data_IF_993141858862
#
_entry.id   IF_993141858862
#
_cell.length_a   1.000
_cell.length_b   1.000
_cell.length_c   1.000
_cell.angle_alpha   90.00
_cell.angle_beta   90.00
_cell.angle_gamma   90.00
#
_symmetry.space_group_name_H-M   'P 1'
#
loop_
_entity.id
_entity.type
_entity.pdbx_description
1 polymer ?
#
# COMPACT_ATOMS: atom_id res chain seq x y z
N UNK A 1 -21.49 -16.72 -0.62
CA UNK A 1 -20.38 -16.10 -1.41
C UNK A 1 -19.20 -16.30 0.07
N UNK A 2 -18.40 -17.52 -0.28
CA UNK A 2 -17.58 -17.38 1.37
C UNK A 2 -16.62 -16.03 1.63
N UNK A 3 -16.32 -15.51 2.52
CA UNK A 3 -15.93 -14.75 2.83
C UNK A 3 -14.42 -15.14 3.02
N UNK A 4 -13.99 -14.83 1.09
CA UNK A 4 -12.31 -14.84 1.34
C UNK A 4 -11.90 -13.96 1.82
N UNK A 5 -11.22 -13.65 3.04
CA UNK A 5 -10.05 -12.90 3.64
C UNK A 5 -9.15 -13.19 3.06
N UNK A 6 -8.76 -12.96 1.89
CA UNK A 6 -7.10 -12.63 1.36
C UNK A 6 -6.07 -12.00 2.76
N UNK A 7 -5.37 -12.65 3.03
CA UNK A 7 -4.24 -12.39 4.62
C UNK A 7 -3.55 -11.27 3.44
N UNK A 8 -3.90 -9.51 3.77
CA UNK A 8 -3.21 -8.34 3.79
C UNK A 8 -2.33 -7.89 5.16
N UNK A 9 -1.36 -8.14 4.50
CA UNK A 9 0.14 -7.48 5.17
C UNK A 9 0.21 -5.87 4.72
N UNK A 10 0.06 -5.41 6.09
CA UNK A 10 0.22 -3.71 6.22
C UNK A 10 1.39 -3.35 6.97
N UNK A 11 2.42 -2.78 6.39
CA UNK A 11 3.19 -2.30 7.34
C UNK A 11 3.39 -0.97 7.25
N UNK A 12 2.96 -0.58 8.62
CA UNK A 12 3.50 0.97 9.24
C UNK A 12 4.93 1.53 9.47
N UNK A 13 5.34 2.15 9.37
CA UNK A 13 6.52 2.96 9.27
C UNK A 13 7.06 4.13 10.01
N UNK A 14 8.09 4.16 10.79
CA UNK A 14 8.98 5.92 10.98
C UNK A 14 9.62 5.88 10.61
N UNK A 15 10.09 7.06 9.58
CA UNK A 15 11.51 7.40 9.09
C UNK A 15 12.95 7.16 9.56
N UNK A 16 13.53 6.59 8.64
CA UNK A 16 14.64 5.35 9.61
C UNK A 16 14.52 4.04 10.03
N UNK A 17 13.05 3.89 10.65
CA UNK A 17 13.37 2.16 11.16
C UNK A 17 13.29 0.97 9.94
N UNK A 18 13.92 1.45 8.72
CA UNK A 18 13.82 0.50 7.58
C UNK A 18 12.81 -0.38 7.39
N UNK A 19 11.51 0.28 7.49
CA UNK A 19 10.10 -0.78 7.15
C UNK A 19 10.20 -0.80 5.58
N UNK A 20 10.68 -0.41 4.87
CA UNK A 20 10.85 -0.61 3.39
C UNK A 20 11.61 -1.93 3.39
N UNK A 21 12.65 -1.74 3.69
CA UNK A 21 13.73 -3.20 3.98
C UNK A 21 12.83 -4.54 4.35
N UNK A 22 11.77 -3.99 5.55
CA UNK A 22 11.67 -5.65 5.91
C UNK A 22 10.33 -5.94 5.19
N UNK A 23 9.79 -4.64 4.69
CA UNK A 23 8.74 -4.76 3.63
C UNK A 23 8.72 -5.85 2.32
N UNK A 24 9.98 -5.34 1.64
CA UNK A 24 10.75 -6.14 0.33
C UNK A 24 11.43 -7.44 0.82
N UNK A 25 11.74 -8.21 2.17
CA UNK A 25 11.93 -9.16 2.97
C UNK A 25 11.26 -10.50 2.92
N UNK A 26 9.81 -9.76 3.64
CA UNK A 26 8.62 -10.51 3.94
C UNK A 26 8.03 -10.77 2.60
N UNK A 27 7.88 -10.02 1.32
CA UNK A 27 7.43 -9.97 0.06
C UNK A 27 8.56 -11.09 -0.49
N UNK A 28 9.96 -11.02 -0.98
CA UNK A 28 10.48 -12.48 -1.12
C UNK A 28 9.92 -13.40 -0.34
N UNK A 29 10.01 -13.55 0.59
CA UNK A 29 10.29 -15.16 1.83
C UNK A 29 9.21 -15.77 1.46
N UNK A 30 7.55 -14.61 1.07
CA UNK A 30 6.38 -15.09 1.08
C UNK A 30 5.80 -15.40 -0.32
N UNK A 31 7.01 -14.68 -1.37
CA UNK A 31 6.46 -14.59 -2.92
C UNK A 31 5.14 -13.60 -2.79
N UNK A 32 5.04 -13.27 -1.92
CA UNK A 32 3.89 -11.78 -2.38
C UNK A 32 4.29 -10.73 -3.20
N UNK A 33 3.19 -9.93 -3.63
CA UNK A 33 3.19 -8.67 -5.07
C UNK A 33 3.93 -7.02 -3.43
N UNK A 34 4.25 -6.85 -3.37
CA UNK A 34 4.96 -5.50 -2.57
C UNK A 34 4.06 -4.22 -3.02
N UNK A 35 3.08 -4.08 -2.38
CA UNK A 35 2.60 -2.13 -3.25
C UNK A 35 3.26 -0.87 -2.16
N UNK A 36 3.90 -0.08 -2.97
CA UNK A 36 4.56 1.39 -2.34
C UNK A 36 3.10 2.14 -1.93
N UNK A 37 3.03 3.09 -1.47
CA UNK A 37 1.53 4.50 -1.24
C UNK A 37 1.57 4.73 -2.01
N UNK A 38 2.82 5.34 -3.31
CA UNK A 38 3.13 5.81 -4.48
C UNK A 38 2.02 4.92 -5.79
N UNK A 39 2.57 3.79 -5.99
CA UNK A 39 1.86 2.45 -6.65
C UNK A 39 0.50 2.61 -6.27
N UNK A 40 0.15 2.65 -5.03
CA UNK A 40 -1.50 2.32 -5.14
C UNK A 40 -2.35 3.39 -5.54
N UNK A 41 -1.28 4.40 -4.99
CA UNK A 41 -2.32 6.19 -5.41
C UNK A 41 -2.29 6.26 -6.93
N UNK A 42 -1.76 5.90 -7.33
CA UNK A 42 -1.59 5.73 -9.61
C UNK A 42 -2.95 4.55 -9.58
N UNK A 43 -2.22 3.41 -9.17
CA UNK A 43 -3.57 2.54 -9.80
C UNK A 43 -4.99 2.81 -9.42
N UNK A 44 -5.33 3.75 -8.45
CA UNK A 44 -6.39 4.11 -7.73
C UNK A 44 -6.75 5.09 -8.60
N UNK A 45 -6.27 5.78 -8.98
CA UNK A 45 -6.41 7.35 -9.73
C UNK A 45 -6.81 7.12 -10.96
N UNK A 46 -6.01 5.62 -11.62
CA UNK A 46 -6.29 5.31 -13.31
C UNK A 46 -7.33 4.54 -12.86
N UNK A 47 -8.10 3.82 -12.08
CA UNK A 47 -9.30 2.77 -12.06
C UNK A 47 -10.70 4.00 -11.69
N UNK A 48 -10.33 4.87 -11.00
CA UNK A 48 -11.01 5.43 -9.96
C UNK A 48 -11.56 6.72 -10.81
N UNK A 49 -10.97 7.05 -11.96
CA UNK A 49 -11.21 8.91 -12.56
C UNK A 49 -11.44 9.90 -11.71
N UNK A 50 -10.66 9.71 -10.44
CA UNK A 50 -9.54 11.10 -9.01
C UNK A 50 -8.29 11.20 -9.89
N UNK A 51 -7.95 12.77 -9.80
CA UNK A 51 -6.90 13.03 -9.94
C UNK A 51 -6.12 12.24 -8.33
N UNK A 52 -4.77 11.92 -9.15
CA UNK A 52 -3.79 11.49 -7.84
C UNK A 52 -3.70 12.79 -7.05
N UNK A 53 -4.02 13.87 -6.80
CA UNK A 53 -4.05 14.84 -5.60
C UNK A 53 -5.13 14.82 -5.14
N UNK A 54 -5.88 14.56 -5.78
CA UNK A 54 -7.13 14.13 -4.50
C UNK A 54 -7.42 12.75 -3.62
N UNK A 55 -6.65 12.18 -4.69
CA UNK A 55 -6.43 10.53 -3.44
C UNK A 55 -5.33 10.94 -2.27
N UNK A 56 -4.17 11.58 -2.83
CA UNK A 56 -2.97 11.85 -1.66
C UNK A 56 -3.97 12.94 -0.52
N UNK A 57 -4.44 14.01 -1.07
CA UNK A 57 -5.13 14.52 0.07
C UNK A 57 -5.90 14.18 1.15
N UNK A 58 -6.96 13.01 0.65
CA UNK A 58 -7.58 12.47 1.62
C UNK A 58 -6.46 11.29 2.41
N UNK A 59 -5.67 10.73 1.65
CA UNK A 59 -4.67 9.68 2.61
C UNK A 59 -3.74 10.54 3.83
N UNK A 60 -3.38 11.66 3.66
CA UNK A 60 -2.66 12.40 4.42
C UNK A 60 -3.44 13.26 5.66
N UNK A 61 -5.07 13.62 5.19
CA UNK A 61 -6.12 13.24 6.36
C UNK A 61 -6.84 12.53 7.36
N UNK A 62 -6.40 11.03 6.96
CA UNK A 62 -6.74 10.20 7.66
C UNK A 62 -5.82 9.74 8.64
N UNK A 63 -4.40 10.23 8.48
CA UNK A 63 -3.68 9.94 9.68
C UNK A 63 -3.17 9.86 10.44
#
# INVERSE_FOLDING_TARGET
>A
MSDRKIPVITISREYGAFGRTIAEKVAASLSLPLYGRDEIIQRVAKESGYSEDDIRKESEQMS
#
